data_IF_348562395764
#
_entry.id   IF_348562395764
#
_cell.length_a   1.000
_cell.length_b   1.000
_cell.length_c   1.000
_cell.angle_alpha   90.00
_cell.angle_beta   90.00
_cell.angle_gamma   90.00
#
_symmetry.space_group_name_H-M   'P 1'
#
loop_
_entity.id
_entity.type
_entity.pdbx_description
1 polymer ?
#
# COMPACT_ATOMS: atom_id res chain seq x y z
N UNK A 1 3.70 -11.89 -2.91
CA UNK A 1 3.30 -11.15 -1.85
C UNK A 1 2.80 -10.45 -0.85
N UNK A 2 1.30 -11.16 -1.52
CA UNK A 2 0.32 -10.56 -0.42
C UNK A 2 0.51 -11.80 0.92
N UNK A 3 0.68 -13.02 0.40
CA UNK A 3 0.53 -13.90 1.43
C UNK A 3 2.02 -13.93 2.31
N UNK A 4 3.17 -12.94 2.19
CA UNK A 4 4.00 -12.65 2.74
C UNK A 4 4.08 -11.38 3.38
N UNK A 5 2.86 -10.61 3.07
CA UNK A 5 3.02 -9.58 4.03
C UNK A 5 1.78 -9.84 4.98
N UNK A 6 0.82 -11.16 4.94
CA UNK A 6 0.13 -11.63 6.15
C UNK A 6 0.84 -12.30 7.28
N UNK A 7 1.72 -13.67 6.64
CA UNK A 7 2.78 -13.50 7.71
C UNK A 7 3.73 -12.87 8.21
N UNK A 8 3.65 -11.58 7.69
CA UNK A 8 4.20 -10.28 8.42
C UNK A 8 3.20 -9.73 9.51
N UNK A 9 2.20 -9.77 9.52
CA UNK A 9 1.31 -9.19 9.80
C UNK A 9 0.18 -8.49 9.32
N UNK A 10 0.28 -8.32 8.17
CA UNK A 10 -0.72 -7.40 7.29
C UNK A 10 -2.28 -7.99 7.76
N UNK A 11 -3.61 -7.24 8.04
CA UNK A 11 -4.63 -7.27 8.08
C UNK A 11 -5.38 -6.66 7.48
N UNK A 12 -5.91 -6.88 6.11
CA UNK A 12 -7.07 -6.40 5.43
C UNK A 12 -8.11 -5.42 6.16
N UNK A 13 -7.64 -4.36 6.27
CA UNK A 13 -9.06 -3.75 6.60
C UNK A 13 -10.24 -2.98 6.02
N UNK A 14 -11.54 -4.02 5.89
CA UNK A 14 -12.57 -3.81 5.27
C UNK A 14 -13.46 -2.21 5.27
N UNK A 15 -13.21 -1.53 6.53
CA UNK A 15 -13.51 -0.68 6.93
C UNK A 15 -13.11 0.87 6.18
N UNK A 16 -11.94 1.00 5.00
CA UNK A 16 -11.96 1.18 3.65
C UNK A 16 -12.24 1.15 2.35
N UNK A 17 -13.57 -0.32 2.67
CA UNK A 17 -14.37 -0.72 1.27
C UNK A 17 -15.39 0.25 1.36
N UNK A 18 -15.35 1.57 0.45
CA UNK A 18 -17.18 2.58 0.25
C UNK A 18 -17.81 1.72 -0.50
N UNK A 19 -18.03 0.70 -0.80
CA UNK A 19 -18.84 0.43 -2.29
C UNK A 19 -19.23 -1.26 -0.98
N UNK A 20 -20.57 -1.70 -1.49
CA UNK A 20 -20.98 -2.91 -1.55
C UNK A 20 -19.97 -3.99 -2.15
N UNK A 21 -19.51 -5.15 -1.45
CA UNK A 21 -18.88 -6.35 -2.27
C UNK A 21 -19.80 -6.81 -2.52
N UNK A 22 -19.96 -7.28 -4.28
CA UNK A 22 -20.59 -7.87 -5.28
C UNK A 22 -20.54 -9.96 -4.92
N UNK A 23 -21.58 -10.42 -5.35
CA UNK A 23 -21.46 -12.28 -5.13
C UNK A 23 -19.96 -12.25 -5.60
N UNK A 24 -19.08 -13.10 -4.83
CA UNK A 24 -17.84 -13.93 -5.61
C UNK A 24 -17.01 -13.09 -5.58
N UNK A 25 -17.03 -11.58 -4.96
CA UNK A 25 -15.69 -11.13 -4.47
C UNK A 25 -15.46 -11.27 -3.24
N UNK A 26 -14.20 -11.37 -2.33
CA UNK A 26 -13.64 -11.31 -1.32
C UNK A 26 -12.98 -9.48 -0.82
N UNK A 27 -12.96 -9.49 0.72
CA UNK A 27 -12.25 -8.53 1.35
C UNK A 27 -10.91 -8.37 0.33
N UNK A 28 -10.25 -9.36 0.39
CA UNK A 28 -8.67 -9.54 -0.29
C UNK A 28 -9.22 -9.22 -1.42
N UNK A 29 -9.58 -9.54 -2.19
CA UNK A 29 -9.94 -9.51 -3.93
C UNK A 29 -10.05 -8.00 -4.25
N UNK A 30 -10.90 -7.28 -3.69
CA UNK A 30 -11.45 -5.69 -3.43
C UNK A 30 -10.40 -4.53 -3.28
N UNK A 31 -9.52 -5.23 -1.93
CA UNK A 31 -8.01 -4.48 -1.08
C UNK A 31 -7.06 -4.66 -2.47
N UNK A 32 -6.98 -5.60 -2.74
CA UNK A 32 -5.86 -6.02 -4.03
C UNK A 32 -5.82 -5.08 -4.79
N UNK A 33 -7.34 -4.74 -5.38
CA UNK A 33 -7.84 -4.13 -6.22
C UNK A 33 -7.19 -2.86 -6.36
N UNK A 34 -6.77 -2.09 -5.48
CA UNK A 34 -6.45 -0.74 -4.85
C UNK A 34 -5.48 -0.36 -6.11
N UNK A 35 -5.40 0.82 -6.54
CA UNK A 35 -4.39 1.89 -6.89
C UNK A 35 -2.78 1.62 -6.63
N UNK A 36 -2.99 1.69 -5.24
CA UNK A 36 -1.41 1.68 -4.90
C UNK A 36 -0.68 0.89 -4.67
N UNK A 37 -1.43 -0.80 -3.91
CA UNK A 37 -1.18 -1.71 -3.98
C UNK A 37 -0.54 -2.45 -5.71
N UNK A 38 -1.67 -2.03 -6.67
CA UNK A 38 -1.30 -2.72 -8.31
C UNK A 38 0.09 -1.23 -8.67
N UNK A 39 0.38 -0.75 -8.42
CA UNK A 39 0.74 0.35 -9.05
C UNK A 39 2.91 -0.08 -8.17
N UNK A 40 2.74 -0.58 -6.81
CA UNK A 40 3.72 -0.79 -6.05
C UNK A 40 4.14 -2.46 -6.47
N UNK A 41 3.29 -3.50 -6.67
CA UNK A 41 3.49 -4.98 -7.20
C UNK A 41 3.97 -4.63 -8.59
N UNK A 42 3.48 -3.88 -9.29
CA UNK A 42 3.76 -3.76 -10.46
C UNK A 42 5.49 -3.11 -10.84
N UNK A 43 5.72 -2.26 -9.95
CA UNK A 43 7.46 -1.68 -9.88
C UNK A 43 8.33 -2.95 -9.32
N UNK A 44 7.74 -3.54 -8.72
CA UNK A 44 8.29 -4.97 -8.37
C UNK A 44 8.55 -6.27 -9.05
N UNK A 45 7.82 -6.05 -9.71
CA UNK A 45 7.62 -6.94 -11.57
C UNK A 45 8.59 -6.03 -12.58
N UNK A 46 8.62 -5.25 -12.34
CA UNK A 46 9.49 -4.60 -13.56
C UNK A 46 11.01 -4.52 -12.67
N UNK A 47 11.06 -4.02 -11.65
CA UNK A 47 12.67 -4.11 -10.65
C UNK A 47 12.48 -4.79 -9.36
N UNK A 48 12.88 -5.81 -9.31
CA UNK A 48 13.40 -6.93 -8.35
C UNK A 48 13.57 -5.91 -7.16
N UNK A 49 14.44 -5.31 -7.38
CA UNK A 49 14.98 -4.89 -6.25
C UNK A 49 15.14 -2.93 -6.27
N UNK A 50 14.70 -2.31 -6.56
CA UNK A 50 14.14 -0.80 -6.57
C UNK A 50 14.86 -0.34 -5.23
N UNK A 51 15.60 0.73 -5.46
CA UNK A 51 16.16 1.71 -4.33
C UNK A 51 14.52 2.49 -3.56
N UNK A 52 14.33 2.79 -4.59
CA UNK A 52 12.94 3.81 -4.68
C UNK A 52 11.89 3.92 -5.68
N UNK A 53 10.22 3.78 -5.03
CA UNK A 53 9.11 3.68 -5.79
C UNK A 53 8.64 5.07 -5.52
N UNK A 54 8.18 5.79 -6.45
CA UNK A 54 7.55 7.10 -6.73
C UNK A 54 5.85 6.83 -6.90
N UNK A 55 5.05 7.36 -6.42
CA UNK A 55 3.82 6.64 -7.04
C UNK A 55 2.78 8.21 -6.80
N UNK A 56 1.85 8.85 -7.70
CA UNK A 56 1.58 9.71 -7.69
C UNK A 56 -0.36 9.43 -7.85
N UNK A 57 -1.36 9.95 -7.02
CA UNK A 57 -2.52 9.66 -7.28
C UNK A 57 -3.33 11.20 -7.16
N UNK A 58 -4.57 11.08 -7.30
CA UNK A 58 -5.19 12.25 -7.47
C UNK A 58 -6.55 12.06 -6.33
N UNK A 59 -6.48 10.70 -5.41
CA UNK A 59 -7.29 10.25 -4.28
C UNK A 59 -6.90 10.05 -3.19
N UNK A 60 -7.24 10.78 -2.00
CA UNK A 60 -6.17 10.09 -0.59
C UNK A 60 -6.02 8.94 -1.08
N UNK A 61 -4.75 8.53 0.09
CA UNK A 61 -4.51 6.85 0.12
C UNK A 61 -5.64 6.61 1.60
N UNK A 62 -5.32 5.59 1.16
CA UNK A 62 -6.92 4.84 2.10
C UNK A 62 -5.99 4.36 3.05
N UNK A 63 -6.44 4.09 4.19
CA UNK A 63 -5.59 3.23 5.58
C UNK A 63 -5.19 2.21 5.14
N UNK A 64 -5.89 0.68 4.34
CA UNK A 64 -5.40 -0.26 4.33
C UNK A 64 -4.33 0.20 3.33
N UNK A 65 -4.51 0.92 2.55
CA UNK A 65 -3.13 1.17 1.47
C UNK A 65 -2.08 1.15 2.16
N UNK A 66 -1.84 2.64 2.89
CA UNK A 66 -1.36 3.24 4.16
C UNK A 66 -0.27 1.89 4.51
N UNK A 67 -1.19 1.46 5.56
CA UNK A 67 -0.49 0.12 5.80
C UNK A 67 0.36 -0.69 5.26
N UNK A 68 -0.45 -1.26 3.99
CA UNK A 68 0.09 -2.08 2.81
C UNK A 68 1.38 -1.49 2.83
N UNK A 69 1.24 -0.35 2.11
CA UNK A 69 2.99 0.28 1.36
C UNK A 69 3.80 0.84 2.91
N UNK A 70 3.51 0.58 4.32
CA UNK A 70 4.51 0.92 5.33
C UNK A 70 5.20 -0.18 5.55
N UNK A 71 4.22 -1.39 5.40
CA UNK A 71 5.02 -3.09 5.65
C UNK A 71 5.71 -3.81 4.21
N UNK A 72 5.51 -2.99 3.00
CA UNK A 72 6.17 -2.87 1.79
C UNK A 72 7.36 -2.54 2.24
N UNK A 73 8.08 -1.48 2.22
CA UNK A 73 8.69 -0.31 2.15
C UNK A 73 9.85 -1.07 3.69
N UNK A 74 9.18 -1.39 4.47
CA UNK A 74 10.15 -2.73 5.98
C UNK A 74 10.48 -3.75 5.34
N UNK A 75 9.98 -4.52 4.62
CA UNK A 75 9.82 -5.82 4.14
C UNK A 75 11.22 -5.76 2.96
N UNK A 76 10.81 -5.09 2.14
CA UNK A 76 11.41 -5.01 0.88
C UNK A 76 12.89 -4.15 1.06
N UNK A 77 13.01 -2.94 1.96
CA UNK A 77 14.14 -2.26 2.72
C UNK A 77 14.23 -1.17 1.46
N UNK A 78 13.08 -0.58 0.88
CA UNK A 78 13.39 0.59 0.02
C UNK A 78 12.14 1.64 0.59
N UNK A 79 12.63 2.78 -0.35
CA UNK A 79 11.80 4.23 0.20
C UNK A 79 10.82 4.48 -0.65
N UNK A 80 9.18 4.28 -0.18
CA UNK A 80 8.50 4.71 -1.22
C UNK A 80 8.07 5.73 -0.73
N UNK A 81 7.60 6.86 -1.78
CA UNK A 81 6.90 8.24 -1.69
C UNK A 81 5.82 8.02 -2.50
N UNK A 82 4.70 8.25 -2.17
CA UNK A 82 3.39 8.27 -2.54
C UNK A 82 3.00 9.75 -2.53
N UNK A 83 2.83 10.46 -3.21
CA UNK A 83 1.87 12.04 -3.58
C UNK A 83 0.67 11.68 -3.61
N UNK A 84 -0.54 11.83 -2.74
CA UNK A 84 -2.15 11.91 -3.00
C UNK A 84 -2.41 13.11 -2.97
N UNK A 85 -3.92 13.01 -2.79
CA UNK A 85 -4.74 14.63 -2.87
C UNK A 85 -3.75 15.69 -1.66
N UNK A 86 -3.94 15.19 -0.89
CA UNK A 86 -3.75 15.98 0.43
C UNK A 86 -1.82 16.03 0.61
N UNK A 87 -1.53 15.07 0.77
CA UNK A 87 0.32 15.55 0.80
C UNK A 87 0.96 14.55 -0.18
N UNK A 88 2.32 14.45 0.67
CA UNK A 88 3.62 13.74 0.00
C UNK A 88 3.30 12.66 1.62
N UNK A 89 3.25 11.41 1.27
CA UNK A 89 3.84 10.00 1.98
C UNK A 89 5.33 9.60 2.03
N UNK A 90 6.18 9.81 2.87
CA UNK A 90 7.48 9.16 2.90
C UNK A 90 7.20 7.84 3.56
N UNK A 91 7.23 6.38 2.96
CA UNK A 91 6.92 5.14 3.42
C UNK A 91 9.37 5.35 3.57
N UNK A 92 9.55 4.87 4.78
CA UNK A 92 10.86 4.58 5.01
C UNK A 92 10.71 2.76 5.24
N UNK A 93 12.46 2.33 5.02
CA UNK A 93 12.78 1.47 4.83
C UNK A 93 12.56 0.40 6.90
N UNK A 94 12.54 1.27 7.63
CA UNK A 94 11.72 0.98 8.92
C UNK A 94 10.30 0.80 9.65
N UNK A 95 9.80 0.92 8.44
CA UNK A 95 8.30 1.05 8.23
C UNK A 95 7.77 2.01 9.22
N UNK A 96 8.16 3.27 9.07
CA UNK A 96 7.55 4.24 9.07
C UNK A 96 6.88 5.52 8.06
N UNK A 97 6.12 5.95 8.28
CA UNK A 97 5.55 7.18 7.39
C UNK A 97 5.72 8.68 7.95
N UNK A 98 6.06 9.33 6.92
CA UNK A 98 6.25 10.85 7.74
C UNK A 98 5.30 11.45 8.16
N UNK A 99 3.83 10.99 7.60
CA UNK A 99 2.74 11.19 8.10
C UNK A 99 2.30 10.93 9.41
N UNK A 100 3.14 10.26 10.40
CA UNK A 100 2.88 10.01 11.51
C UNK A 100 1.49 9.06 11.60
N UNK A 101 0.95 8.61 10.71
CA UNK A 101 -0.21 7.91 10.77
C UNK A 101 -1.40 8.69 10.69
N UNK A 102 -1.19 10.10 10.54
CA UNK A 102 -2.33 11.57 10.54
C UNK A 102 -2.47 11.83 9.00
N UNK A 103 -3.02 10.23 8.08
CA UNK A 103 -2.75 10.75 6.41
C UNK A 103 -4.49 10.54 6.58
#
# INVERSE_FOLDING_TARGET
>A
MTSELIQRGYKFDSSWITREIKDGETIQSVLCGHSEKKAIAFNFIQRPVPKFIQIAKNLRVCGDCHEFTKLIAKIRQCDIMVRDANRIHHFYPNGQCSCQDHF
#
